data_IF_084098906945
#
_entry.id   IF_084098906945
#
_cell.length_a   1.000
_cell.length_b   1.000
_cell.length_c   1.000
_cell.angle_alpha   90.00
_cell.angle_beta   90.00
_cell.angle_gamma   90.00
#
_symmetry.space_group_name_H-M   'P 1'
#
loop_
_entity.id
_entity.type
_entity.pdbx_description
1 polymer ?
#
# COMPACT_ATOMS: atom_id res chain seq x y z
N UNK A 1 -14.62 10.09 2.08
CA UNK A 1 -14.54 8.41 1.36
C UNK A 1 -13.05 9.15 0.68
N UNK A 2 -12.58 7.90 0.77
CA UNK A 2 -10.82 7.46 0.44
C UNK A 2 -10.88 7.51 -1.46
N UNK A 3 -10.26 8.33 -1.95
CA UNK A 3 -9.55 7.79 -3.36
C UNK A 3 -8.60 6.63 -3.57
N UNK A 4 -8.84 5.96 -4.05
CA UNK A 4 -7.67 5.01 -4.40
C UNK A 4 -6.54 5.09 -5.93
N UNK A 5 -5.62 4.80 -5.42
CA UNK A 5 -4.65 4.85 -6.48
C UNK A 5 -3.87 3.61 -6.55
N UNK A 6 -4.25 3.34 -8.11
CA UNK A 6 -3.75 1.93 -8.01
C UNK A 6 -1.97 2.12 -9.05
N UNK A 7 -0.84 1.85 -8.64
CA UNK A 7 0.40 1.66 -9.39
C UNK A 7 0.56 0.67 -10.22
N UNK A 8 0.63 0.76 -11.38
CA UNK A 8 0.96 -0.64 -11.99
C UNK A 8 1.58 -0.29 -13.64
N UNK A 9 2.09 -1.63 -13.93
CA UNK A 9 2.79 -1.69 -15.24
C UNK A 9 1.97 -2.40 -16.59
N UNK A 10 2.46 -1.88 -17.81
CA UNK A 10 1.50 -3.35 -18.65
C UNK A 10 1.91 -4.44 -18.53
N UNK A 11 3.39 -4.95 -18.32
CA UNK A 11 3.52 -6.16 -17.81
C UNK A 11 2.97 -6.90 -16.97
N UNK A 12 2.04 -5.95 -15.68
CA UNK A 12 1.26 -6.75 -14.96
C UNK A 12 -0.56 -6.38 -15.28
N UNK A 13 -0.43 -6.15 -16.04
CA UNK A 13 -1.84 -6.34 -16.31
C UNK A 13 -2.62 -7.41 -15.97
N UNK A 14 -2.64 -8.69 -16.04
CA UNK A 14 -3.18 -9.60 -15.18
C UNK A 14 -3.40 -9.42 -14.07
N UNK A 15 -2.49 -8.93 -13.32
CA UNK A 15 -2.46 -8.46 -11.98
C UNK A 15 -3.44 -7.71 -11.05
N UNK A 16 -3.17 -6.58 -12.59
CA UNK A 16 -4.32 -5.43 -12.45
C UNK A 16 -5.29 -5.33 -12.53
N UNK A 17 -5.87 -6.67 -13.21
CA UNK A 17 -7.42 -7.21 -13.45
C UNK A 17 -7.75 -7.50 -11.99
N UNK A 18 -6.83 -8.43 -11.72
CA UNK A 18 -7.37 -9.16 -10.06
C UNK A 18 -7.54 -8.00 -9.10
N UNK A 19 -6.84 -7.23 -8.66
CA UNK A 19 -7.16 -5.76 -8.15
C UNK A 19 -8.22 -4.37 -8.75
N UNK A 20 -8.33 -4.76 -9.98
CA UNK A 20 -9.77 -3.80 -10.47
C UNK A 20 -10.85 -4.85 -9.87
N UNK A 21 -11.13 -5.76 -9.87
CA UNK A 21 -12.24 -7.02 -9.24
C UNK A 21 -11.95 -6.58 -8.14
N UNK A 22 -11.53 -6.58 -7.13
CA UNK A 22 -11.39 -6.45 -5.52
C UNK A 22 -11.76 -5.39 -5.24
N UNK A 23 -11.14 -4.08 -5.98
CA UNK A 23 -11.41 -2.75 -5.83
C UNK A 23 -12.37 -2.25 -6.52
N UNK A 24 -14.00 -3.00 -6.66
CA UNK A 24 -15.17 -2.84 -7.03
C UNK A 24 -15.68 -1.90 -6.10
N UNK A 25 -16.46 -0.78 -6.86
CA UNK A 25 -17.66 -0.30 -6.72
C UNK A 25 -16.59 0.96 -5.54
N UNK A 26 -15.78 1.08 -5.44
CA UNK A 26 -14.84 2.68 -5.01
C UNK A 26 -14.15 3.43 -6.38
N UNK A 27 -14.28 4.55 -5.41
CA UNK A 27 -13.20 5.57 -6.52
C UNK A 27 -12.10 5.45 -6.51
N UNK A 28 -11.60 5.27 -7.80
CA UNK A 28 -10.24 5.13 -8.08
C UNK A 28 -9.50 5.24 -9.24
N UNK A 29 -8.09 6.01 -9.48
CA UNK A 29 -7.61 5.91 -10.29
C UNK A 29 -6.43 4.99 -10.47
N UNK A 30 -6.02 4.50 -11.81
CA UNK A 30 -5.09 4.12 -12.82
C UNK A 30 -3.22 4.85 -12.81
N UNK A 31 -2.72 4.43 -12.77
CA UNK A 31 -1.31 4.92 -12.24
C UNK A 31 -0.69 4.39 -13.38
N UNK A 32 -0.38 4.08 -15.01
CA UNK A 32 -0.07 3.33 -15.97
C UNK A 32 0.95 3.91 -16.64
N UNK A 33 1.77 2.91 -17.35
CA UNK A 33 2.95 3.41 -18.21
C UNK A 33 1.97 3.42 -19.46
N UNK A 34 2.77 4.04 -21.08
CA UNK A 34 2.01 4.59 -22.22
C UNK A 34 0.88 3.36 -22.50
N UNK A 35 -0.21 3.34 -22.77
CA UNK A 35 -1.03 3.00 -23.59
C UNK A 35 -0.81 2.06 -24.04
N UNK A 36 -1.45 1.11 -24.47
CA UNK A 36 -1.42 -0.31 -24.28
C UNK A 36 -3.58 -0.44 -25.05
N UNK A 37 -4.19 0.13 -26.27
CA UNK A 37 -5.25 -0.15 -26.93
C UNK A 37 -5.84 -1.49 -26.62
N UNK A 38 -5.47 -2.58 -25.90
CA UNK A 38 -5.89 -3.32 -25.39
C UNK A 38 -6.52 -3.60 -24.10
N UNK A 39 -6.51 -2.66 -23.62
CA UNK A 39 -7.09 -2.46 -22.21
C UNK A 39 -7.72 -1.65 -21.93
N UNK A 40 -8.48 -1.28 -22.86
CA UNK A 40 -9.95 -0.46 -22.72
C UNK A 40 -11.38 -1.27 -21.85
N UNK A 41 -11.21 -2.46 -21.60
CA UNK A 41 -12.39 -3.08 -20.22
C UNK A 41 -11.85 -2.63 -19.32
N UNK A 42 -10.04 -2.62 -18.74
CA UNK A 42 -9.78 -1.75 -17.32
C UNK A 42 -9.71 -0.83 -17.45
N UNK A 43 -9.75 0.06 -18.10
CA UNK A 43 -9.58 1.44 -18.30
C UNK A 43 -11.11 1.97 -18.09
N UNK A 44 -12.42 1.23 -18.29
CA UNK A 44 -13.60 1.57 -17.97
C UNK A 44 -13.90 1.09 -16.40
N UNK A 45 -13.07 0.96 -15.63
CA UNK A 45 -13.29 0.46 -14.38
C UNK A 45 -12.80 2.11 -13.30
N UNK A 46 -11.92 2.27 -14.04
CA UNK A 46 -11.13 3.16 -13.25
C UNK A 46 -11.69 4.83 -13.91
N UNK A 47 -11.50 5.86 -12.68
CA UNK A 47 -12.76 7.44 -12.81
C UNK A 47 -11.51 7.89 -13.68
N UNK A 48 -10.26 7.85 -13.52
CA UNK A 48 -9.33 8.63 -13.82
C UNK A 48 -7.78 7.65 -14.33
N UNK A 49 -7.49 7.25 -15.74
CA UNK A 49 -6.21 7.16 -16.09
C UNK A 49 -5.24 8.01 -16.11
N UNK A 50 -4.01 7.74 -15.30
CA UNK A 50 -2.93 8.80 -15.38
C UNK A 50 -2.05 7.94 -16.53
N UNK A 51 -0.91 8.57 -17.19
CA UNK A 51 -0.34 7.92 -18.03
C UNK A 51 0.92 8.67 -17.34
N UNK A 52 2.08 7.65 -17.16
CA UNK A 52 3.42 8.19 -16.99
C UNK A 52 4.42 7.80 -17.81
N UNK A 53 5.32 7.99 -18.28
CA UNK A 53 6.47 7.77 -18.89
C UNK A 53 7.60 6.75 -17.92
N UNK A 54 7.67 5.64 -19.33
CA UNK A 54 8.25 4.73 -18.45
C UNK A 54 10.58 4.68 -18.57
N UNK A 55 11.05 5.90 -19.15
CA UNK A 55 12.28 6.23 -19.49
C UNK A 55 12.37 6.42 -17.67
N UNK A 56 11.69 7.36 -17.32
CA UNK A 56 11.59 8.17 -15.84
C UNK A 56 11.67 7.34 -14.90
N UNK A 57 12.62 7.68 -13.79
CA UNK A 57 12.32 7.13 -12.60
C UNK A 57 11.59 6.77 -11.80
N UNK A 58 11.23 5.82 -10.71
CA UNK A 58 9.84 5.71 -10.06
C UNK A 58 9.36 7.32 -9.60
N UNK A 59 10.32 7.99 -8.92
CA UNK A 59 9.61 8.80 -7.79
C UNK A 59 9.11 9.82 -8.99
N UNK A 60 9.46 9.96 -10.38
CA UNK A 60 9.22 10.89 -11.55
C UNK A 60 7.92 10.56 -11.73
N UNK A 61 7.64 9.20 -12.10
CA UNK A 61 6.37 8.53 -12.55
C UNK A 61 5.28 9.09 -11.83
N UNK A 62 5.36 9.14 -10.26
CA UNK A 62 4.56 9.58 -9.23
C UNK A 62 4.26 11.05 -9.26
N UNK A 63 5.26 11.73 -9.72
CA UNK A 63 4.33 12.93 -9.59
C UNK A 63 3.33 13.28 -10.76
N UNK A 64 3.13 12.60 -11.43
CA UNK A 64 1.75 12.29 -12.64
C UNK A 64 0.79 12.18 -11.36
N UNK A 65 1.04 11.95 -10.29
CA UNK A 65 -0.41 12.49 -9.13
C UNK A 65 -1.11 13.69 -9.43
N UNK A 66 -0.06 14.73 -9.58
CA UNK A 66 -0.37 16.12 -9.39
C UNK A 66 -1.64 16.43 -10.17
N UNK A 67 -2.43 15.32 -11.34
CA UNK A 67 -3.28 15.67 -12.37
C UNK A 67 -4.49 15.39 -11.76
N UNK A 68 -4.50 14.88 -9.91
CA UNK A 68 -5.46 14.56 -8.82
C UNK A 68 -5.56 15.46 -7.86
N UNK A 69 -4.83 16.12 -7.74
CA UNK A 69 -4.57 17.33 -6.42
C UNK A 69 -6.28 18.30 -6.05
N UNK A 70 -6.23 18.73 -7.40
CA UNK A 70 -7.47 19.87 -7.24
C UNK A 70 -8.87 18.70 -7.08
N UNK A 71 -8.77 17.34 -7.12
CA UNK A 71 -9.74 16.18 -6.77
C UNK A 71 -10.05 15.64 -5.30
N UNK A 72 -8.61 15.47 -4.83
CA UNK A 72 -8.52 14.72 -4.05
C UNK A 72 -7.53 15.16 -2.80
N UNK A 73 -8.11 14.98 -1.55
CA UNK A 73 -7.46 16.37 -0.67
C UNK A 73 -6.23 14.63 -0.24
N UNK A 74 -7.14 13.11 0.13
CA UNK A 74 -6.21 12.49 0.54
C UNK A 74 -6.49 10.55 -0.89
N UNK A 75 -4.93 10.46 -0.69
CA UNK A 75 -5.27 9.24 -1.68
C UNK A 75 -5.08 7.76 -0.53
N UNK A 76 -5.55 6.64 -1.07
CA UNK A 76 -4.62 5.14 -0.63
C UNK A 76 -4.04 4.99 -2.01
N UNK A 77 -2.49 5.35 -1.90
CA UNK A 77 -1.48 4.74 -2.94
C UNK A 77 -1.11 3.13 -2.52
N UNK A 78 -1.20 2.46 -3.51
CA UNK A 78 -1.41 0.98 -3.33
C UNK A 78 -0.72 0.21 -4.60
N UNK A 79 -0.29 -0.41 -4.84
CA UNK A 79 0.17 -1.27 -6.28
C UNK A 79 -0.52 -2.39 -6.66
N UNK A 80 -0.21 -2.43 -7.77
CA UNK A 80 -1.06 -3.82 -8.48
C UNK A 80 -0.81 -4.79 -7.65
N UNK A 81 0.34 -5.19 -7.57
CA UNK A 81 0.53 -6.72 -7.05
C UNK A 81 0.04 -7.07 -5.48
N UNK A 82 -0.18 -5.71 -4.68
CA UNK A 82 -1.22 -5.69 -3.54
C UNK A 82 -2.33 -5.83 -3.50
N UNK A 83 -3.26 -7.10 -3.97
CA UNK A 83 -4.41 -7.47 -3.89
C UNK A 83 -4.78 -7.13 -2.32
N UNK A 84 -5.83 -6.27 -2.37
CA UNK A 84 -6.50 -6.09 -1.81
C UNK A 84 -7.93 -6.57 -1.05
N UNK A 85 -7.86 -7.67 -0.67
CA UNK A 85 -8.49 -8.34 -0.60
C UNK A 85 -9.65 -7.96 0.54
N UNK A 86 -9.73 -7.19 1.46
CA UNK A 86 -10.91 -6.33 2.14
C UNK A 86 -10.92 -5.23 3.07
N UNK A 87 -11.98 -4.34 3.08
CA UNK A 87 -11.80 -2.86 3.09
C UNK A 87 -12.95 -3.00 4.03
N UNK A 88 -13.03 -1.66 4.77
CA UNK A 88 -14.34 -1.19 5.19
C UNK A 88 -13.60 0.37 5.68
N UNK A 89 -14.97 1.07 4.48
CA UNK A 89 -14.71 2.45 3.94
C UNK A 89 -15.05 2.89 5.38
N UNK A 90 -15.98 2.81 6.27
CA UNK A 90 -16.34 3.06 7.58
C UNK A 90 -15.08 3.90 8.40
N UNK A 91 -14.06 2.56 8.77
CA UNK A 91 -12.80 2.87 9.17
C UNK A 91 -11.83 3.91 8.67
N UNK A 92 -11.66 3.17 7.43
CA UNK A 92 -10.82 4.62 6.54
C UNK A 92 -11.11 5.32 6.82
N UNK A 93 -12.37 6.07 6.56
CA UNK A 93 -13.25 7.59 6.58
C UNK A 93 -12.69 8.24 8.05
N UNK A 94 -12.73 6.81 9.36
CA UNK A 94 -11.95 7.73 10.65
C UNK A 94 -10.86 8.06 10.48
N UNK A 95 -9.98 7.35 9.88
CA UNK A 95 -8.45 7.56 9.84
C UNK A 95 -8.26 8.82 9.09
N UNK A 96 -8.89 8.89 8.05
CA UNK A 96 -8.88 10.02 6.80
C UNK A 96 -9.41 11.11 7.75
N UNK A 97 -10.24 11.26 8.80
CA UNK A 97 -10.82 12.45 9.75
C UNK A 97 -9.39 12.40 11.10
N UNK A 98 -9.21 11.85 11.59
CA UNK A 98 -7.96 11.57 12.28
C UNK A 98 -6.50 12.14 11.40
N UNK A 99 -6.93 11.76 10.40
CA UNK A 99 -5.54 12.53 9.58
C UNK A 99 -5.80 14.20 9.60
N UNK A 100 -7.06 14.62 9.22
CA UNK A 100 -7.36 15.89 9.14
C UNK A 100 -7.00 16.78 10.62
N UNK A 101 -7.45 16.04 11.79
CA UNK A 101 -7.44 16.56 12.99
C UNK A 101 -6.26 16.60 14.00
N UNK A 102 -5.17 15.65 13.31
CA UNK A 102 -3.79 15.35 13.78
C UNK A 102 -2.38 15.93 12.75
N UNK A 103 -2.98 16.84 11.77
CA UNK A 103 -2.22 17.00 10.44
C UNK A 103 -1.14 15.93 9.98
N UNK A 104 -2.01 14.78 9.50
CA UNK A 104 -0.84 14.26 9.04
C UNK A 104 -1.03 13.93 7.80
N UNK A 105 0.32 13.46 7.00
CA UNK A 105 0.67 13.42 6.13
C UNK A 105 0.66 12.19 5.53
N UNK A 106 1.00 11.08 6.24
CA UNK A 106 0.66 9.37 6.21
C UNK A 106 0.21 8.99 7.03
N UNK A 107 -0.40 7.65 6.37
CA UNK A 107 -0.69 6.63 7.22
C UNK A 107 0.01 5.10 6.83
N UNK A 108 0.77 4.58 7.11
CA UNK A 108 1.40 3.41 6.54
C UNK A 108 0.48 1.97 7.45
N UNK A 109 0.04 2.05 5.73
CA UNK A 109 -1.33 0.72 6.27
C UNK A 109 -0.58 -0.69 7.10
N UNK A 110 0.50 -0.79 6.91
CA UNK A 110 1.38 -1.68 7.55
C UNK A 110 1.40 -1.59 9.12
N UNK A 111 1.51 -3.13 9.53
CA UNK A 111 1.59 -2.55 11.44
C UNK A 111 3.05 -2.45 11.58
N UNK A 112 3.15 -1.86 12.35
CA UNK A 112 4.57 -1.86 13.27
C UNK A 112 4.27 -2.87 14.54
N UNK A 113 5.68 -3.55 14.24
CA UNK A 113 5.77 -4.54 14.83
C UNK A 113 6.82 -4.22 15.98
N UNK A 114 7.80 -3.53 15.86
CA UNK A 114 8.44 -2.73 17.13
C UNK A 114 8.02 -1.88 18.37
N UNK A 115 7.99 -3.05 19.49
CA UNK A 115 6.95 -2.23 20.13
C UNK A 115 7.71 -1.22 21.21
N UNK A 116 8.38 -0.19 20.57
CA UNK A 116 9.49 0.67 21.01
C UNK A 116 8.51 2.18 21.15
N UNK A 117 7.49 2.42 20.42
CA UNK A 117 6.57 3.54 19.78
C UNK A 117 5.64 4.21 20.54
N UNK A 118 5.72 3.33 22.30
CA UNK A 118 3.98 3.83 22.78
C UNK A 118 3.56 5.55 22.74
N UNK A 119 4.65 6.14 22.80
CA UNK A 119 4.05 7.65 22.57
C UNK A 119 3.63 7.90 21.12
N UNK A 120 2.50 8.87 21.84
CA UNK A 120 1.62 9.51 20.61
C UNK A 120 0.37 8.99 20.10
N UNK A 121 0.31 7.68 20.86
CA UNK A 121 -0.80 6.63 20.21
C UNK A 121 -2.40 7.31 20.12
N UNK A 122 -3.01 6.93 18.88
CA UNK A 122 -3.79 7.84 18.86
C UNK A 122 -4.77 5.82 18.45
N UNK A 123 -6.04 5.92 19.16
CA UNK A 123 -7.08 4.53 18.94
C UNK A 123 -8.17 5.63 17.65
N UNK A 124 -7.96 4.26 16.76
CA UNK A 124 -8.68 4.60 15.69
C UNK A 124 -10.37 4.77 15.94
N UNK A 125 -10.60 3.81 17.00
CA UNK A 125 -11.76 3.87 16.98
C UNK A 125 -12.71 5.05 17.83
N UNK A 126 -12.27 5.65 19.05
CA UNK A 126 -12.19 6.50 20.15
C UNK A 126 -11.87 7.83 19.66
N UNK A 127 -10.64 8.37 18.64
CA UNK A 127 -9.83 9.53 18.57
C UNK A 127 -8.96 9.59 19.96
N UNK A 128 -8.52 8.85 21.12
CA UNK A 128 -8.26 9.21 22.09
C UNK A 128 -6.61 9.01 22.03
N UNK A 129 -5.89 10.23 22.35
CA UNK A 129 -4.53 10.13 22.46
C UNK A 129 -4.15 9.43 23.68
N UNK A 130 -3.09 8.73 23.85
CA UNK A 130 -2.59 8.06 24.77
C UNK A 130 -3.27 7.10 25.93
N UNK A 131 -4.61 6.62 25.35
CA UNK A 131 -5.82 6.29 26.16
C UNK A 131 -5.02 4.75 26.37
N UNK A 132 -5.73 3.89 27.48
CA UNK A 132 -5.75 2.71 27.62
C UNK A 132 -5.65 1.87 26.35
N UNK A 133 -4.79 0.75 26.35
CA UNK A 133 -4.55 0.10 25.32
C UNK A 133 -5.81 -1.34 26.02
N UNK A 134 -6.42 -1.52 25.20
CA UNK A 134 -7.73 -2.84 25.24
C UNK A 134 -7.29 -3.71 24.07
N UNK A 135 -7.73 -5.01 24.37
CA UNK A 135 -7.16 -6.11 23.50
C UNK A 135 -8.30 -5.59 21.97
N UNK A 136 -7.81 -5.59 21.21
CA UNK A 136 -8.13 -5.72 19.86
C UNK A 136 -8.28 -4.20 19.43
N UNK A 137 -7.39 -3.41 20.48
CA UNK A 137 -7.55 -1.98 20.10
C UNK A 137 -6.70 -1.88 18.80
N UNK A 138 -6.96 -0.39 17.86
CA UNK A 138 -6.00 -0.51 16.54
C UNK A 138 -5.46 1.41 16.64
N UNK A 139 -4.23 1.21 16.64
CA UNK A 139 -3.64 3.31 17.02
C UNK A 139 -2.85 3.27 15.79
N UNK A 140 -2.78 4.51 15.59
CA UNK A 140 -1.89 5.28 14.81
C UNK A 140 -0.97 5.83 15.74
N UNK A 141 0.08 5.61 15.60
CA UNK A 141 1.51 5.96 16.06
C UNK A 141 2.91 6.74 15.41
N UNK A 142 3.00 7.76 16.05
CA UNK A 142 3.84 8.69 15.26
C UNK A 142 5.09 7.94 14.78
N UNK A 143 5.77 7.75 13.87
CA UNK A 143 6.96 6.78 13.54
C UNK A 143 8.07 7.72 13.44
N UNK A 144 8.65 8.53 14.50
CA UNK A 144 9.43 9.23 14.51
C UNK A 144 11.28 8.39 14.37
N UNK A 145 11.27 7.32 14.76
CA UNK A 145 12.31 6.66 14.84
C UNK A 145 12.22 5.40 13.95
N UNK A 146 11.32 5.06 13.20
CA UNK A 146 11.08 4.29 12.37
C UNK A 146 12.06 4.28 11.76
N UNK A 147 12.48 2.83 10.98
CA UNK A 147 13.75 3.31 9.34
C UNK A 147 13.00 3.44 8.56
N UNK A 148 12.09 3.07 8.64
CA UNK A 148 11.45 3.31 6.96
C UNK A 148 9.99 4.32 7.51
N UNK A 149 10.19 5.89 6.88
CA UNK A 149 9.33 6.51 6.92
C UNK A 149 8.75 6.78 5.42
N UNK A 150 9.10 6.68 4.12
CA UNK A 150 8.65 5.65 3.20
C UNK A 150 9.10 4.30 2.95
N UNK A 151 8.10 4.01 2.47
CA UNK A 151 8.24 2.36 1.38
C UNK A 151 7.01 2.35 0.52
N UNK A 152 6.95 1.19 0.11
CA UNK A 152 6.51 0.83 -1.40
C UNK A 152 4.49 0.49 -0.76
N UNK A 153 4.50 0.44 0.01
CA UNK A 153 3.64 -0.97 1.02
C UNK A 153 2.16 0.43 0.55
N UNK A 154 1.13 -0.55 0.61
CA UNK A 154 -0.60 0.69 0.80
C UNK A 154 -0.51 1.19 1.78
N UNK A 155 -0.64 2.70 1.80
CA UNK A 155 -0.40 4.35 2.81
C UNK A 155 -1.37 5.21 1.94
N UNK A 156 -1.63 5.65 3.18
CA UNK A 156 -2.93 6.90 3.16
C UNK A 156 -1.74 8.01 2.91
N UNK A 157 -2.17 8.76 1.84
CA UNK A 157 -1.08 10.01 1.99
C UNK A 157 -2.41 11.51 1.90
N UNK A 158 -1.80 12.57 2.54
CA UNK A 158 -1.86 13.77 1.62
C UNK A 158 -1.41 14.00 0.70
N UNK A 159 -2.05 14.22 -0.27
CA UNK A 159 -1.61 14.07 -1.52
C UNK A 159 -0.85 15.62 -1.83
N UNK A 160 -1.32 16.72 -1.08
CA UNK A 160 -0.39 17.77 -1.40
C UNK A 160 0.89 17.79 -0.78
N UNK A 161 0.80 17.21 0.57
CA UNK A 161 1.97 16.34 1.32
C UNK A 161 2.78 15.80 0.25
N UNK A 162 2.39 14.79 -0.05
CA UNK A 162 3.13 13.17 -1.05
C UNK A 162 3.60 14.28 -2.01
N UNK A 163 3.14 15.02 -3.01
CA UNK A 163 3.77 15.44 -3.87
C UNK A 163 4.47 16.87 -4.09
N UNK A 164 4.59 17.38 -2.34
CA UNK A 164 5.94 18.71 -2.20
C UNK A 164 7.05 17.80 -1.68
N UNK A 165 6.60 16.53 -1.10
CA UNK A 165 7.74 15.71 -0.93
C UNK A 165 8.50 14.95 -2.24
N UNK A 166 7.89 14.47 -3.06
CA UNK A 166 8.55 13.29 -4.15
C UNK A 166 8.83 14.43 -5.06
N UNK A 167 8.61 15.25 -5.61
CA UNK A 167 8.98 15.90 -6.45
C UNK A 167 10.68 16.92 -6.12
N UNK A 168 10.83 16.50 -5.07
CA UNK A 168 12.00 16.91 -4.72
C UNK A 168 13.03 15.91 -4.73
N UNK A 169 12.86 14.45 -5.22
CA UNK A 169 13.24 13.14 -5.15
C UNK A 169 13.44 12.56 -6.57
N UNK A 170 12.91 13.05 -7.35
CA UNK A 170 12.39 12.80 -8.72
C UNK A 170 13.42 11.51 -9.48
N UNK A 171 14.70 11.58 -9.26
CA UNK A 171 15.53 10.41 -9.69
C UNK A 171 15.80 9.57 -9.03
N UNK A 172 14.66 9.49 -7.88
CA UNK A 172 14.71 8.08 -6.97
C UNK A 172 14.30 6.52 -8.00
N UNK A 173 14.71 5.75 -8.32
CA UNK A 173 14.32 4.76 -8.75
C UNK A 173 13.45 3.88 -7.84
N UNK A 174 12.89 2.91 -7.67
CA UNK A 174 11.58 2.13 -7.01
C UNK A 174 12.75 1.00 -6.06
N UNK A 175 13.84 0.70 -6.43
CA UNK A 175 15.25 0.39 -5.77
C UNK A 175 15.14 1.26 -4.49
N UNK A 176 15.76 1.95 -5.05
CA UNK A 176 16.54 3.28 -4.09
C UNK A 176 15.60 4.11 -3.25
N UNK A 177 14.28 4.17 -3.81
CA UNK A 177 13.49 5.54 -2.95
C UNK A 177 12.97 4.82 -1.36
N UNK A 178 13.21 3.41 -1.02
CA UNK A 178 13.49 2.95 0.10
C UNK A 178 14.30 3.33 1.15
N UNK A 179 15.17 2.88 0.47
CA UNK A 179 17.07 3.17 0.84
C UNK A 179 17.17 4.69 1.09
N UNK A 180 16.78 5.74 0.85
CA UNK A 180 17.18 6.93 0.42
C UNK A 180 17.27 7.63 1.69
N UNK A 181 18.20 7.94 2.39
CA UNK A 181 18.08 8.27 3.64
C UNK A 181 17.98 9.89 3.66
N UNK A 182 18.28 10.45 2.83
CA UNK A 182 17.54 11.77 2.52
C UNK A 182 16.08 11.96 2.29
N UNK A 183 15.47 11.19 1.83
CA UNK A 183 14.02 11.19 1.87
C UNK A 183 13.64 10.49 3.17
N UNK A 184 13.80 9.37 3.82
CA UNK A 184 13.43 9.06 4.94
C UNK A 184 13.79 10.37 6.09
N UNK A 185 14.70 10.89 6.07
CA UNK A 185 15.15 11.95 7.12
C UNK A 185 13.88 13.05 6.70
N UNK A 186 13.65 13.74 5.86
CA UNK A 186 13.07 14.43 5.31
C UNK A 186 11.58 13.97 5.68
N UNK A 187 11.49 12.81 5.85
CA UNK A 187 9.82 12.55 5.92
C UNK A 187 10.07 12.21 7.56
N UNK A 188 10.60 12.09 8.15
CA UNK A 188 10.61 12.28 9.84
C UNK A 188 10.95 13.57 10.31
N UNK A 189 11.58 14.55 9.73
CA UNK A 189 11.91 15.62 10.60
C UNK A 189 11.26 16.71 10.22
N UNK A 190 10.56 16.78 9.20
CA UNK A 190 9.62 17.64 8.45
C UNK A 190 7.98 17.21 8.53
N UNK A 191 7.33 15.95 8.52
CA UNK A 191 6.33 15.50 7.99
C UNK A 191 5.88 14.74 9.57
N UNK A 192 4.23 14.66 9.51
CA UNK A 192 3.79 13.43 10.08
C UNK A 192 3.56 12.27 9.72
N UNK A 193 4.31 11.10 9.78
CA UNK A 193 4.17 9.99 9.05
C UNK A 193 3.72 9.06 10.41
N UNK A 194 2.07 8.05 10.32
CA UNK A 194 2.24 7.38 11.16
C UNK A 194 1.79 5.68 10.49
N UNK A 195 2.33 4.80 11.82
CA UNK A 195 1.53 3.75 11.28
C UNK A 195 0.96 3.15 12.09
N UNK A 196 0.14 1.67 11.53
CA UNK A 196 -0.88 0.81 12.53
C UNK A 196 -0.36 0.18 13.67
N UNK A 197 -0.52 0.36 14.82
CA UNK A 197 -0.11 -0.11 15.71
C UNK A 197 -0.93 -1.36 15.99
N UNK A 198 -0.81 -2.12 16.82
CA UNK A 198 -1.70 -3.51 17.93
C UNK A 198 -1.05 -4.18 18.52
N UNK A 199 -1.85 -4.42 19.81
CA UNK A 199 -1.49 -4.99 21.13
C UNK A 199 -1.56 -6.81 20.70
N UNK A 200 -2.22 -7.66 19.53
CA UNK A 200 -2.05 -8.78 19.08
C UNK A 200 -0.41 -9.01 18.51
N UNK A 201 -0.02 -10.16 19.18
CA UNK A 201 1.41 -10.86 18.39
C UNK A 201 0.99 -11.27 17.87
N UNK A 202 -0.25 -11.60 17.07
CA UNK A 202 -0.63 -12.25 15.85
C UNK A 202 -0.52 -11.73 14.41
N UNK A 203 -0.41 -10.40 14.55
CA UNK A 203 -0.84 -9.52 13.27
C UNK A 203 0.21 -9.07 12.74
N UNK A 204 1.29 -9.83 12.41
CA UNK A 204 2.36 -9.39 11.69
C UNK A 204 1.98 -8.92 10.35
N UNK A 205 1.95 -7.16 10.15
CA UNK A 205 2.02 -7.06 8.24
C UNK A 205 3.39 -6.86 8.40
N UNK A 206 4.43 -7.93 7.60
CA UNK A 206 5.41 -7.69 6.78
C UNK A 206 5.05 -7.38 5.40
N UNK A 207 5.98 -7.02 5.18
CA UNK A 207 6.13 -6.18 3.37
C UNK A 207 5.09 -7.19 2.31
N UNK A 208 4.73 -8.34 2.58
CA UNK A 208 3.78 -9.28 1.96
C UNK A 208 2.44 -9.52 2.48
N UNK A 209 1.99 -9.10 3.09
CA UNK A 209 0.58 -8.88 3.38
C UNK A 209 0.43 -7.90 4.83
N UNK A 210 -1.22 -7.78 4.71
CA UNK A 210 -1.31 -7.07 5.97
C UNK A 210 -3.17 -7.55 6.25
N UNK A 211 -3.01 -8.14 7.40
CA UNK A 211 -4.44 -8.65 8.26
C UNK A 211 -5.09 -7.76 9.09
N UNK A 212 -5.37 -6.43 8.83
CA UNK A 212 -6.12 -5.93 9.51
C UNK A 212 -7.59 -6.27 9.53
N UNK A 213 -8.51 -6.16 10.57
CA UNK A 213 -10.20 -6.12 10.20
C UNK A 213 -10.68 -5.38 9.72
N UNK A 214 -9.81 -4.19 9.51
CA UNK A 214 -10.40 -3.27 8.52
C UNK A 214 -10.24 -3.14 6.97
N UNK A 215 -8.78 -3.38 6.76
CA UNK A 215 -7.84 -2.75 5.74
C UNK A 215 -6.80 -4.68 5.98
N UNK A 216 -6.89 -5.35 4.86
CA UNK A 216 -6.14 -6.55 4.31
C UNK A 216 -5.50 -6.54 2.80
N UNK A 217 -4.57 -6.79 2.67
CA UNK A 217 -3.98 -7.13 1.48
C UNK A 217 -3.28 -8.10 1.57
N UNK A 218 -2.52 -9.05 -0.01
CA UNK A 218 -1.86 -9.75 -0.43
C UNK A 218 -1.14 -8.94 -1.33
N UNK A 219 0.73 -9.62 -0.94
CA UNK A 219 1.87 -9.36 -1.82
C UNK A 219 1.62 -10.66 -2.91
N UNK A 220 1.16 -10.89 -4.16
CA UNK A 220 0.71 -11.76 -4.81
C UNK A 220 2.19 -12.54 -5.65
N UNK A 221 2.87 -10.91 -6.12
CA UNK A 221 4.07 -11.38 -7.11
C UNK A 221 5.27 -10.87 -6.16
N UNK A 222 6.66 -11.79 -6.71
CA UNK A 222 8.16 -10.37 -6.17
C UNK A 222 8.68 -11.06 -8.06
N UNK A 223 9.26 -9.84 -8.00
CA UNK A 223 10.19 -9.81 -9.64
C UNK A 223 9.39 -10.19 -10.36
N UNK A 224 8.00 -9.93 -10.68
CA UNK A 224 7.44 -10.51 -11.86
C UNK A 224 6.77 -12.48 -11.60
N UNK A 225 7.41 -13.16 -10.31
CA UNK A 225 7.14 -14.55 -10.23
C UNK A 225 5.90 -14.27 -8.95
N UNK A 226 5.08 -15.18 -9.34
CA UNK A 226 4.15 -15.98 -8.15
C UNK A 226 4.80 -16.40 -6.60
N UNK A 227 4.56 -15.65 -5.39
CA UNK A 227 4.81 -16.02 -4.14
C UNK A 227 3.98 -16.96 -3.91
N UNK A 228 5.20 -18.73 -3.55
CA UNK A 228 4.07 -19.97 -3.28
C UNK A 228 3.90 -19.69 -1.83
N UNK A 229 2.34 -20.41 -1.46
CA UNK A 229 1.62 -19.97 -0.18
C UNK A 229 2.62 -21.04 0.62
N UNK A 230 3.35 -21.98 0.28
CA UNK A 230 4.02 -22.70 1.03
C UNK A 230 5.25 -22.92 1.51
N UNK A 231 6.10 -21.55 0.82
CA UNK A 231 7.87 -22.09 1.13
C UNK A 231 7.79 -20.91 1.82
N UNK A 232 7.49 -20.19 1.73
CA UNK A 232 8.35 -18.51 2.89
C UNK A 232 7.68 -18.26 4.04
N UNK A 233 8.08 -19.08 4.66
CA UNK A 233 7.51 -18.73 6.48
C UNK A 233 6.80 -17.62 6.63
N UNK A 234 6.36 -16.78 5.74
CA UNK A 234 5.27 -15.53 5.74
C UNK A 234 3.96 -15.36 5.33
N UNK A 235 3.45 -16.72 4.70
CA UNK A 235 2.38 -16.96 4.72
C UNK A 235 1.70 -18.19 5.78
N UNK A 236 2.95 -18.50 6.22
CA UNK A 236 2.19 -19.32 7.64
C UNK A 236 1.13 -18.66 9.04
N UNK A 237 1.09 -17.55 8.57
CA UNK A 237 0.53 -16.53 9.32
C UNK A 237 -0.93 -16.49 8.88
N UNK A 238 -0.76 -16.61 7.48
CA UNK A 238 -2.23 -15.92 7.13
C UNK A 238 -3.58 -17.10 7.93
N UNK A 239 -4.28 -16.24 7.50
CA UNK A 239 -5.73 -16.32 7.83
C UNK A 239 -6.82 -17.59 7.03
N UNK A 240 -6.95 -18.40 7.44
CA UNK A 240 -7.69 -19.45 6.35
C UNK A 240 -8.49 -18.44 5.46
N UNK A 241 -9.26 -17.27 5.52
CA UNK A 241 -9.73 -16.27 4.24
C UNK A 241 -9.18 -16.14 3.46
N UNK A 242 -7.61 -15.95 4.39
CA UNK A 242 -6.49 -15.11 3.31
C UNK A 242 -6.27 -16.05 2.71
N UNK A 243 -5.86 -17.69 2.87
CA UNK A 243 -5.23 -18.52 2.20
C UNK A 243 -6.63 -19.16 1.12
N UNK A 244 -7.92 -18.79 1.46
CA UNK A 244 -8.77 -19.18 -0.05
C UNK A 244 -8.75 -18.52 -0.61
N UNK A 245 -8.40 -17.24 -0.33
CA UNK A 245 -8.59 -15.75 -1.39
C UNK A 245 -7.59 -16.13 -2.90
N UNK A 246 -6.26 -16.34 -1.81
CA UNK A 246 -5.01 -16.73 -2.50
C UNK A 246 -5.14 -17.57 -3.45
N UNK A 247 -5.63 -18.81 -2.72
CA UNK A 247 -6.30 -19.76 -4.05
C UNK A 247 -7.02 -19.38 -5.36
N UNK A 248 -8.18 -18.74 -4.38
CA UNK A 248 -9.45 -18.22 -6.09
C UNK A 248 -8.40 -17.52 -7.15
N UNK A 249 -7.67 -15.99 -6.14
CA UNK A 249 -6.90 -15.73 -7.22
C UNK A 249 -5.94 -16.91 -8.15
N UNK A 250 -5.16 -17.70 -7.83
CA UNK A 250 -4.11 -18.34 -8.22
C UNK A 250 -5.12 -19.49 -9.44
N UNK A 251 -6.25 -19.65 -8.95
CA UNK A 251 -6.98 -21.08 -9.86
C UNK A 251 -7.87 -20.09 -10.86
N UNK A 252 -8.33 -19.20 -10.38
CA UNK A 252 -9.38 -18.55 -11.50
C UNK A 252 -8.43 -17.30 -12.57
N UNK A 253 -7.15 -16.58 -12.14
CA UNK A 253 -7.04 -15.62 -12.50
C UNK A 253 -5.67 -15.72 -13.44
N UNK A 254 -4.75 -16.46 -12.93
CA UNK A 254 -3.16 -16.82 -13.13
C UNK A 254 -3.61 -18.09 -13.67
N UNK A 255 -4.35 -19.41 -13.74
CA UNK A 255 -4.14 -20.64 -13.80
C UNK A 255 -3.92 -20.22 -15.68
N UNK A 256 -2.97 -20.57 -16.27
CA UNK A 256 -2.71 -20.67 -17.75
C UNK A 256 -2.28 -19.36 -18.62
N UNK A 257 -1.51 -18.77 -17.07
CA UNK A 257 -0.18 -17.44 -17.20
C UNK A 257 0.69 -17.80 -17.24
N UNK A 258 1.68 -16.96 -18.42
CA UNK A 258 2.98 -17.46 -18.24
C UNK A 258 4.36 -17.20 -17.40
N UNK A 259 2.83 -16.99 -15.43
CA UNK A 259 3.60 -16.54 -14.49
C UNK A 259 4.12 -17.72 -13.57
N UNK A 260 5.23 -18.29 -13.73
CA UNK A 260 5.52 -19.43 -12.56
C UNK A 260 5.72 -19.29 -11.34
N UNK A 261 5.82 -20.01 -10.64
CA UNK A 261 5.98 -19.72 -8.52
C UNK A 261 7.44 -19.71 -8.66
N UNK A 262 7.71 -18.86 -8.14
CA UNK A 262 9.35 -19.17 -7.71
C UNK A 262 9.94 -19.71 -7.13
N UNK A 263 10.58 -20.43 -8.03
CA UNK A 263 11.26 -22.06 -7.48
C UNK A 263 12.69 -21.47 -6.58
N UNK A 264 12.67 -21.77 -5.28
CA UNK A 264 13.68 -21.72 -4.29
C UNK A 264 15.00 -20.69 -4.49
N UNK A 265 14.31 -19.26 -4.60
CA UNK A 265 15.53 -18.41 -4.39
C UNK A 265 16.00 -18.03 -2.87
N UNK A 266 16.88 -18.43 -2.31
CA UNK A 266 17.34 -17.43 -1.53
C UNK A 266 17.47 -15.98 -1.50
N UNK A 267 16.90 -15.09 -0.39
CA UNK A 267 17.08 -13.66 -0.59
C UNK A 267 18.59 -13.12 -0.88
N UNK A 268 19.34 -13.42 -1.60
CA UNK A 268 20.41 -12.64 -2.02
C UNK A 268 20.61 -13.12 -3.21
N UNK A 269 19.42 -13.72 -4.53
CA UNK A 269 19.52 -13.46 -5.83
C UNK A 269 18.91 -12.50 -6.10
N UNK A 270 18.63 -11.57 -5.82
CA UNK A 270 17.97 -10.29 -6.63
C UNK A 270 18.78 -8.33 -7.36
#
# INVERSE_FOLDING_TARGET
MIHYVVYTHTDFLDICKIQTEYLSGVSKSLLINKNNLEIEDIYSKYENIIFYDDSLPYASRLCELDKLKDMFKYILLTHDIDIVLKKDDTTLDKVISLMDEHDMTRVDLQIDWENNWIDNRININTGEVNGEMKDNDIFLTLNRKGYYQYNVNASIWNLNDFLSVIIQFKELTYRSIESSSELQAKLRDEYRVYKLYTNENNRRGCGYFVLLDFYQYLHITHGGHLIPLDKTGQHNSLSDFAHEEYKKIVDNFLTGTNRHFRRGMSEHEV
#
